data_IF_476920730705
#
_entry.id   IF_476920730705
#
_cell.length_a   1.000
_cell.length_b   1.000
_cell.length_c   1.000
_cell.angle_alpha   90.00
_cell.angle_beta   90.00
_cell.angle_gamma   90.00
#
_symmetry.space_group_name_H-M   'P 1'
#
loop_
_entity.id
_entity.type
_entity.pdbx_description
1 polymer ?
#
# COMPACT_ATOMS: atom_id res chain seq x y z
N UNK A 1 -4.75 6.82 16.09
CA UNK A 1 -3.50 6.21 15.57
C UNK A 1 -3.76 5.85 13.73
N UNK A 2 -2.57 6.37 13.16
CA UNK A 2 -2.49 6.06 11.65
C UNK A 2 -2.09 4.63 10.99
N UNK A 3 -2.28 4.11 10.77
CA UNK A 3 -2.43 2.38 10.13
C UNK A 3 -2.52 2.14 8.57
N UNK A 4 -1.18 2.19 8.42
CA UNK A 4 -0.78 1.81 6.66
C UNK A 4 -0.80 0.48 7.06
N UNK A 5 -1.70 0.23 5.35
CA UNK A 5 -1.68 -1.31 4.83
C UNK A 5 -1.13 -1.74 3.72
N UNK A 6 -0.98 -2.43 3.29
CA UNK A 6 0.21 -2.42 2.13
C UNK A 6 0.41 -4.16 1.94
N UNK A 7 0.77 -4.43 0.29
CA UNK A 7 0.71 -5.68 -0.17
C UNK A 7 -0.30 -5.32 -1.29
N UNK A 8 -0.02 -7.04 -1.77
CA UNK A 8 -0.38 -7.25 -3.64
C UNK A 8 -1.89 -7.38 -3.47
N UNK A 9 -2.92 -7.60 -4.50
CA UNK A 9 -4.00 -7.91 -4.78
C UNK A 9 -4.04 -9.21 -4.15
N UNK A 10 -4.94 -9.73 -3.75
CA UNK A 10 -5.66 -11.06 -3.72
C UNK A 10 -5.33 -11.07 -1.94
N UNK A 11 -4.75 -10.51 -1.52
CA UNK A 11 -4.40 -10.26 0.36
C UNK A 11 -5.51 -9.95 1.07
N UNK A 12 -6.39 -9.62 0.66
CA UNK A 12 -7.50 -9.08 1.64
C UNK A 12 -7.26 -7.49 2.32
N UNK A 13 -6.23 -6.84 1.54
CA UNK A 13 -6.13 -5.47 2.35
C UNK A 13 -7.50 -4.91 2.36
N UNK A 14 -8.30 -4.84 1.55
CA UNK A 14 -9.16 -3.52 1.53
C UNK A 14 -10.63 -4.32 2.59
N UNK A 15 -10.41 -5.76 2.63
CA UNK A 15 -11.71 -6.36 3.40
C UNK A 15 -10.85 -5.80 5.43
N UNK A 16 -9.63 -5.86 5.33
CA UNK A 16 -8.57 -5.77 6.86
C UNK A 16 -8.91 -4.30 6.85
N UNK A 17 -9.09 -3.67 5.88
CA UNK A 17 -8.78 -1.93 6.49
C UNK A 17 -10.12 -1.57 6.97
N UNK A 18 -11.10 -2.05 6.16
CA UNK A 18 -12.14 -1.72 6.18
C UNK A 18 -12.89 -1.99 7.85
N UNK A 19 -13.16 -3.05 8.32
CA UNK A 19 -12.88 -3.72 9.37
C UNK A 19 -12.14 -2.75 10.71
N UNK A 20 -10.63 -2.36 10.59
CA UNK A 20 -9.95 -1.55 11.05
C UNK A 20 -10.72 -0.29 11.22
N UNK A 21 -10.98 0.45 10.48
CA UNK A 21 -11.77 1.61 10.22
C UNK A 21 -12.96 1.48 11.07
N UNK A 22 -13.57 0.32 11.17
CA UNK A 22 -15.27 0.21 11.66
C UNK A 22 -14.78 -0.22 13.34
N UNK A 23 -13.63 -0.56 13.79
CA UNK A 23 -13.58 -0.74 14.95
C UNK A 23 -13.04 -0.13 15.99
N UNK A 24 -12.19 1.00 14.87
CA UNK A 24 -11.83 2.19 15.52
C UNK A 24 -12.45 3.61 15.57
N UNK A 25 -13.40 3.63 14.79
CA UNK A 25 -13.93 4.68 14.05
C UNK A 25 -13.46 5.67 13.16
N UNK A 26 -12.10 5.23 12.61
CA UNK A 26 -11.42 5.92 11.80
C UNK A 26 -11.49 6.54 10.31
N UNK A 27 -10.83 7.39 10.06
CA UNK A 27 -11.20 8.20 8.63
C UNK A 27 -10.26 6.77 7.99
N UNK A 28 -11.22 6.74 6.41
CA UNK A 28 -10.22 5.87 5.93
C UNK A 28 -9.84 6.34 4.48
N UNK A 29 -8.71 6.00 3.92
CA UNK A 29 -8.18 6.93 2.72
C UNK A 29 -7.69 5.84 1.88
N UNK A 30 -7.77 5.46 0.98
CA UNK A 30 -7.43 4.59 -0.35
C UNK A 30 -6.35 5.14 -1.50
N UNK A 31 -5.22 4.91 -1.31
CA UNK A 31 -4.27 5.56 -2.37
C UNK A 31 -4.21 5.04 -3.62
N UNK A 32 -4.34 5.87 -5.14
CA UNK A 32 -4.19 5.78 -5.83
C UNK A 32 -2.92 6.12 -6.71
N UNK A 33 -2.99 5.87 -8.21
CA UNK A 33 -1.54 6.76 -8.77
C UNK A 33 -1.70 7.58 -8.34
N UNK A 34 -0.16 8.39 -7.98
CA UNK A 34 0.10 9.48 -7.64
C UNK A 34 -0.39 11.00 -8.46
N UNK A 35 -0.58 12.01 -8.70
CA UNK A 35 -1.36 12.88 -9.39
C UNK A 35 -0.40 14.05 -9.01
N UNK A 36 0.49 14.58 -8.17
CA UNK A 36 1.67 15.48 -8.04
C UNK A 36 2.76 14.70 -8.00
N UNK A 37 4.02 15.58 -8.12
CA UNK A 37 4.85 15.30 -8.51
C UNK A 37 5.57 15.06 -6.95
N UNK A 38 5.05 15.20 -6.28
CA UNK A 38 5.90 15.37 -5.04
C UNK A 38 5.25 14.64 -3.73
N UNK A 39 6.70 14.06 -3.25
CA UNK A 39 5.94 12.81 -2.21
C UNK A 39 4.84 13.17 -1.01
N UNK A 40 5.65 14.47 -0.11
CA UNK A 40 5.05 15.38 0.34
C UNK A 40 3.51 15.43 0.09
N UNK A 41 2.89 15.79 -1.01
CA UNK A 41 1.57 15.86 -1.28
C UNK A 41 0.53 14.73 -1.24
N UNK A 42 1.74 13.72 -1.71
CA UNK A 42 0.56 12.05 -1.79
C UNK A 42 0.54 11.85 -0.66
N UNK A 43 1.32 11.72 0.43
CA UNK A 43 1.61 10.72 1.34
C UNK A 43 1.96 11.63 2.62
N UNK A 44 2.01 12.82 3.12
CA UNK A 44 2.21 13.04 4.14
C UNK A 44 0.71 14.58 4.35
N UNK A 45 0.53 14.99 3.32
CA UNK A 45 -0.22 16.40 3.81
C UNK A 45 -1.95 15.89 3.97
N UNK A 46 -2.06 14.56 2.87
CA UNK A 46 -3.76 14.47 3.25
C UNK A 46 -4.24 13.43 4.68
N UNK A 47 -3.22 13.27 5.69
CA UNK A 47 -3.02 12.51 6.95
C UNK A 47 -3.38 14.00 8.08
N UNK A 48 -4.64 14.64 7.85
CA UNK A 48 -5.85 15.34 8.44
C UNK A 48 -5.76 14.93 9.83
N UNK A 49 -5.93 13.68 10.26
CA UNK A 49 -6.56 13.18 11.31
C UNK A 49 -5.35 12.38 11.86
N UNK A 50 -5.49 12.13 13.62
CA UNK A 50 -4.55 11.32 14.21
C UNK A 50 -5.06 10.00 13.90
N UNK A 51 -6.63 9.70 13.50
CA UNK A 51 -6.59 8.55 13.25
C UNK A 51 -7.12 7.98 12.33
N UNK A 52 -6.37 7.53 11.47
CA UNK A 52 -6.66 7.05 10.41
C UNK A 52 -6.32 5.70 9.43
N UNK A 53 -7.31 4.82 8.52
CA UNK A 53 -6.55 3.82 8.15
C UNK A 53 -6.43 3.75 6.72
N UNK A 54 -5.03 3.73 6.18
CA UNK A 54 -4.57 4.16 4.88
C UNK A 54 -4.95 3.00 4.21
N UNK A 55 -5.39 2.64 3.16
CA UNK A 55 -5.78 1.21 2.79
C UNK A 55 -4.39 1.70 1.10
N UNK A 56 -3.16 0.91 0.73
CA UNK A 56 -2.44 0.91 0.21
C UNK A 56 -1.60 2.60 0.50
N UNK A 57 -0.28 2.51 0.26
CA UNK A 57 -0.15 4.02 0.77
C UNK A 57 1.57 4.41 0.02
N UNK A 58 2.55 4.96 0.52
CA UNK A 58 3.80 5.14 0.24
C UNK A 58 4.33 4.06 -0.21
N UNK A 59 4.55 3.02 0.38
CA UNK A 59 5.17 1.42 -0.28
C UNK A 59 5.31 1.18 -1.40
N UNK A 60 3.97 1.29 -1.81
CA UNK A 60 3.20 0.78 -3.19
C UNK A 60 3.89 1.77 -4.16
N UNK A 61 4.49 3.36 -3.81
CA UNK A 61 5.26 3.68 -4.94
C UNK A 61 6.57 3.16 -4.90
N UNK A 62 6.91 2.46 -4.52
CA UNK A 62 8.78 1.58 -4.29
C UNK A 62 7.87 0.77 -5.50
N UNK A 63 6.89 0.20 -5.19
CA UNK A 63 6.75 -1.37 -6.25
C UNK A 63 6.00 -1.03 -7.43
N UNK A 64 4.84 -0.48 -7.33
CA UNK A 64 4.53 -0.38 -9.19
C UNK A 64 5.00 0.83 -10.23
N UNK A 65 5.86 1.18 -9.94
CA UNK A 65 6.20 2.12 -11.28
C UNK A 65 7.57 1.22 -11.77
N UNK A 66 8.24 -0.04 -10.98
CA UNK A 66 9.24 -1.54 -11.00
C UNK A 66 8.20 -2.02 -12.39
N UNK A 67 6.42 -2.58 -12.11
CA UNK A 67 6.28 -3.67 -12.87
C UNK A 67 5.42 -2.36 -14.08
N UNK A 68 4.97 -1.34 -13.80
CA UNK A 68 4.39 -1.06 -14.81
C UNK A 68 5.46 0.04 -15.85
N UNK A 69 6.89 0.13 -15.35
CA UNK A 69 7.96 0.64 -15.91
C UNK A 69 7.70 2.51 -16.30
N UNK A 70 7.45 3.00 -14.88
CA UNK A 70 6.98 4.41 -14.71
C UNK A 70 8.45 4.81 -13.92
N UNK A 71 8.15 6.64 -13.74
CA UNK A 71 9.10 7.00 -12.68
C UNK A 71 8.28 6.94 -11.74
N UNK A 72 9.33 5.98 -10.37
CA UNK A 72 8.76 6.15 -9.36
C UNK A 72 9.10 7.92 -8.68
N UNK A 73 8.11 8.55 -7.60
CA UNK A 73 8.03 9.55 -6.97
C UNK A 73 9.43 9.44 -5.93
N UNK A 74 10.03 8.36 -5.50
CA UNK A 74 10.96 8.35 -4.61
C UNK A 74 11.91 8.31 -5.25
N UNK A 75 13.17 8.33 -5.00
CA UNK A 75 14.59 7.65 -5.56
C UNK A 75 15.04 7.45 -3.49
N UNK A 76 16.17 6.66 -3.16
CA UNK A 76 16.14 6.01 -2.15
C UNK A 76 16.02 7.06 -0.79
N UNK A 77 16.53 8.18 -1.09
CA UNK A 77 16.75 9.40 0.52
C UNK A 77 15.47 9.11 0.42
N UNK A 78 14.45 10.08 -0.36
CA UNK A 78 13.23 10.68 -0.62
C UNK A 78 12.36 9.67 0.39
N UNK A 79 12.42 8.36 -0.06
CA UNK A 79 11.55 7.45 0.55
C UNK A 79 12.12 7.11 2.01
N UNK A 80 13.47 6.80 2.30
CA UNK A 80 13.66 7.34 3.82
C UNK A 80 13.37 8.24 4.50
N UNK A 81 13.18 9.64 4.10
CA UNK A 81 12.35 10.74 4.38
C UNK A 81 11.14 10.81 4.33
N UNK A 82 10.06 10.01 3.89
CA UNK A 82 8.60 9.63 3.99
C UNK A 82 8.64 8.98 5.31
N UNK A 83 9.24 7.57 5.20
CA UNK A 83 9.22 6.94 6.34
C UNK A 83 9.55 7.05 7.64
N UNK A 84 10.73 8.50 7.76
CA UNK A 84 11.00 8.98 9.07
C UNK A 84 10.19 10.06 8.99
N UNK A 85 9.23 10.92 8.22
CA UNK A 85 7.91 11.87 8.21
C UNK A 85 6.56 10.88 9.27
N UNK A 86 6.41 9.79 8.20
CA UNK A 86 5.44 9.21 8.90
C UNK A 86 5.65 8.05 10.19
N UNK A 87 6.90 7.94 10.49
CA UNK A 87 7.24 7.23 12.20
C UNK A 87 7.11 8.50 12.92
N UNK A 88 7.52 9.72 12.93
CA UNK A 88 7.05 10.85 13.60
C UNK A 88 5.49 11.33 13.64
N UNK A 89 4.49 10.60 13.01
CA UNK A 89 3.39 10.75 12.64
C UNK A 89 2.77 9.64 13.86
N UNK A 90 3.47 8.81 14.34
CA UNK A 90 3.27 8.01 14.80
C UNK A 90 2.24 6.45 14.17
N UNK A 91 2.79 6.47 12.57
CA UNK A 91 2.42 5.47 11.67
C UNK A 91 2.72 4.13 12.03
N UNK A 92 1.60 3.38 11.91
CA UNK A 92 1.98 2.08 11.69
C UNK A 92 1.97 0.98 10.62
N UNK A 93 3.10 0.80 10.02
CA UNK A 93 2.89 -0.01 8.47
C UNK A 93 3.19 -1.24 9.11
N UNK A 94 1.76 -1.90 8.43
CA UNK A 94 1.64 -3.46 8.18
C UNK A 94 1.55 -3.96 6.88
N UNK A 95 2.43 -4.92 6.42
CA UNK A 95 2.63 -5.84 5.34
C UNK A 95 1.48 -6.56 5.65
N UNK A 96 0.29 -6.95 4.04
CA UNK A 96 -0.76 -8.06 4.35
C UNK A 96 0.15 -9.21 3.13
N UNK A 97 0.16 -10.14 3.46
CA UNK A 97 0.57 -11.24 2.45
C UNK A 97 0.07 -12.17 2.51
N UNK A 98 -0.13 -12.91 1.62
CA UNK A 98 -0.73 -14.36 1.56
C UNK A 98 0.47 -15.52 0.70
N UNK A 99 0.00 -16.71 0.57
CA UNK A 99 0.91 -17.61 -0.09
C UNK A 99 0.61 -17.52 -1.49
N UNK A 100 1.29 -18.07 -2.52
CA UNK A 100 1.62 -17.33 -3.93
C UNK A 100 -0.07 -18.57 -4.44
N UNK A 101 -0.08 -19.84 -4.13
CA UNK A 101 -1.15 -20.44 -4.38
C UNK A 101 -2.62 -20.01 -4.07
N UNK A 102 -3.06 -19.40 -2.20
CA UNK A 102 -4.09 -18.42 -2.19
C UNK A 102 -4.18 -17.40 -2.80
N UNK A 103 -2.93 -16.51 -3.41
CA UNK A 103 -3.21 -15.65 -4.25
C UNK A 103 -4.03 -16.01 -5.80
N UNK A 104 -3.24 -17.06 -6.40
CA UNK A 104 -3.83 -17.28 -7.44
C UNK A 104 -4.97 -17.80 -7.51
N UNK A 105 -5.35 -18.72 -6.30
CA UNK A 105 -7.14 -19.00 -6.41
C UNK A 105 -8.34 -17.90 -5.91
N UNK A 106 -7.51 -17.12 -5.14
CA UNK A 106 -8.74 -15.90 -5.20
C UNK A 106 -8.57 -14.72 -6.71
N UNK A 107 -7.74 -14.87 -7.54
CA UNK A 107 -7.76 -14.27 -8.61
C UNK A 107 -8.47 -14.90 -9.49
N UNK A 108 -8.60 -16.61 -9.48
CA UNK A 108 -9.25 -16.99 -10.26
C UNK A 108 -10.55 -17.14 -9.87
N UNK A 109 -10.93 -17.03 -8.17
CA UNK A 109 -11.84 -17.02 -7.96
C UNK A 109 -13.09 -15.64 -8.42
N UNK A 110 -12.38 -14.40 -8.72
CA UNK A 110 -13.09 -13.65 -9.52
C UNK A 110 -12.87 -13.61 -10.87
N UNK A 111 -12.33 -14.17 -11.79
CA UNK A 111 -12.48 -13.97 -12.76
C UNK A 111 -10.63 -13.27 -13.27
N UNK A 112 -9.65 -13.60 -12.82
CA UNK A 112 -8.88 -12.26 -12.92
C UNK A 112 -7.89 -12.84 -13.31
N UNK A 113 -7.59 -14.19 -13.41
CA UNK A 113 -6.31 -15.00 -14.12
C UNK A 113 -5.65 -14.33 -15.22
N UNK A 114 -5.53 -13.48 -15.63
CA UNK A 114 -4.69 -13.17 -16.66
C UNK A 114 -3.93 -11.97 -15.54
N UNK A 115 -4.15 -11.69 -14.34
CA UNK A 115 -3.20 -10.39 -13.39
C UNK A 115 -2.71 -11.59 -12.71
N UNK A 116 -2.71 -13.12 -12.50
CA UNK A 116 -1.88 -13.59 -11.59
C UNK A 116 -0.06 -13.57 -12.00
N UNK A 117 0.45 -13.57 -12.83
CA UNK A 117 1.85 -13.22 -12.70
C UNK A 117 2.19 -11.72 -12.19
N UNK A 118 1.84 -10.53 -13.00
CA UNK A 118 1.90 -9.40 -12.17
C UNK A 118 1.33 -9.34 -10.87
N UNK A 119 0.47 -9.84 -10.23
CA UNK A 119 0.33 -9.47 -8.88
C UNK A 119 1.29 -10.78 -8.28
N UNK A 120 1.49 -11.70 -8.60
CA UNK A 120 2.58 -12.45 -7.87
C UNK A 120 4.17 -11.90 -7.35
N UNK A 121 4.14 -11.14 -9.26
CA UNK A 121 5.71 -10.26 -8.63
C UNK A 121 5.00 -8.87 -7.95
N UNK A 122 4.60 -8.29 -8.04
CA UNK A 122 4.01 -7.73 -7.19
C UNK A 122 4.05 -7.58 -5.79
N UNK A 123 3.99 -9.11 -5.16
CA UNK A 123 3.99 -9.68 -4.02
C UNK A 123 5.26 -9.62 -3.35
N UNK A 124 6.13 -10.39 -4.41
CA UNK A 124 7.89 -10.25 -4.29
C UNK A 124 8.34 -8.96 -3.90
N UNK A 125 7.65 -7.93 -4.93
CA UNK A 125 8.42 -6.63 -4.52
C UNK A 125 7.96 -5.92 -3.37
N UNK A 126 6.62 -6.10 -2.83
CA UNK A 126 6.59 -5.83 -1.96
C UNK A 126 6.91 -6.45 -0.39
N UNK A 127 7.48 -7.66 -0.48
CA UNK A 127 8.29 -8.51 0.67
C UNK A 127 9.46 -7.76 0.67
N UNK A 128 10.36 -7.72 -0.59
CA UNK A 128 11.27 -7.35 -0.70
C UNK A 128 11.75 -5.41 -0.22
N UNK A 129 10.65 -4.66 -0.57
CA UNK A 129 10.84 -3.40 -0.05
C UNK A 129 10.19 -3.58 1.39
N UNK A 130 9.59 -4.27 2.16
CA UNK A 130 9.33 -3.95 3.00
C UNK A 130 10.13 -4.17 4.29
#
# INVERSE_FOLDING_TARGET
MITIIEGSDGTGKTTYAQKLTERYNAQYLHAEQPRSRLWVDEYIRPLTSSNMVLDRWHLGEVVWPKIYGRVSLFDETTFDYCNWELAKLGARLILLTRSEDAIAEELLRRGEELEIDVVLHSRSLFVEAF
#
